data_IF_044893653335
#
_entry.id   IF_044893653335
#
_cell.length_a   1.000
_cell.length_b   1.000
_cell.length_c   1.000
_cell.angle_alpha   90.00
_cell.angle_beta   90.00
_cell.angle_gamma   90.00
#
_symmetry.space_group_name_H-M   'P 1'
#
loop_
_entity.id
_entity.type
_entity.pdbx_description
1 polymer ?
#
# COMPACT_ATOMS: atom_id res chain seq x y z
N UNK A 1 -32.32 -34.31 -13.58
CA UNK A 1 -32.69 -33.60 -12.65
C UNK A 1 -31.62 -33.88 -11.23
N UNK A 2 -30.87 -33.39 -11.01
CA UNK A 2 -30.00 -32.15 -10.61
C UNK A 2 -28.75 -31.89 -10.65
N UNK A 3 -28.13 -30.75 -11.33
CA UNK A 3 -26.93 -30.77 -11.38
C UNK A 3 -26.24 -29.41 -10.27
N UNK A 4 -24.68 -29.83 -10.47
CA UNK A 4 -23.70 -28.94 -9.65
C UNK A 4 -24.06 -29.24 -8.31
N UNK A 5 -22.57 -29.47 -7.70
CA UNK A 5 -21.60 -28.67 -7.38
C UNK A 5 -19.80 -29.35 -7.90
N UNK A 6 -19.18 -28.36 -8.19
CA UNK A 6 -17.57 -28.34 -8.28
C UNK A 6 -17.56 -28.00 -7.08
N UNK A 7 -16.55 -29.04 -5.97
CA UNK A 7 -15.82 -28.76 -5.46
C UNK A 7 -14.68 -28.28 -5.81
N UNK A 8 -14.60 -27.33 -5.67
CA UNK A 8 -13.33 -26.82 -6.41
C UNK A 8 -11.81 -26.41 -5.39
N UNK A 9 -10.64 -26.95 -5.97
CA UNK A 9 -9.35 -27.00 -5.62
C UNK A 9 -8.90 -26.63 -4.32
N UNK A 10 -8.14 -27.12 -4.08
CA UNK A 10 -7.04 -27.25 -3.22
C UNK A 10 -6.51 -25.39 -3.71
N UNK A 11 -6.59 -23.97 -2.57
CA UNK A 11 -5.87 -23.17 -2.43
C UNK A 11 -5.11 -23.38 -1.26
N UNK A 12 -3.69 -24.16 -1.14
CA UNK A 12 -2.61 -23.28 -1.14
C UNK A 12 -3.10 -22.24 -0.77
N UNK A 13 -3.25 -22.03 0.67
CA UNK A 13 -2.37 -20.87 1.45
C UNK A 13 -1.13 -21.31 1.73
N UNK A 14 -0.36 -21.26 1.28
CA UNK A 14 1.55 -21.41 1.60
C UNK A 14 1.45 -19.88 2.28
N UNK A 15 1.65 -20.14 3.42
CA UNK A 15 2.95 -20.01 4.29
C UNK A 15 2.53 -18.50 5.06
N UNK A 16 2.71 -17.58 6.14
CA UNK A 16 4.09 -18.10 6.52
C UNK A 16 5.13 -17.71 6.19
N UNK A 17 5.69 -16.47 5.63
CA UNK A 17 6.60 -15.20 5.78
C UNK A 17 6.88 -14.27 6.30
N UNK A 18 7.96 -14.42 7.02
CA UNK A 18 8.08 -12.94 7.81
C UNK A 18 8.63 -11.64 6.99
N UNK A 19 7.95 -11.37 6.47
CA UNK A 19 8.58 -9.88 5.33
C UNK A 19 7.79 -8.97 6.35
N UNK A 20 8.60 -7.61 6.88
CA UNK A 20 7.64 -6.81 7.18
C UNK A 20 7.11 -6.21 6.04
N UNK A 21 5.75 -6.26 6.58
CA UNK A 21 4.33 -5.92 5.85
C UNK A 21 4.74 -4.60 5.31
N UNK A 22 4.59 -4.57 4.18
CA UNK A 22 3.96 -2.75 3.63
C UNK A 22 3.16 -2.03 4.26
N UNK A 23 3.52 -0.83 4.59
CA UNK A 23 2.48 0.11 5.65
C UNK A 23 1.74 1.39 4.47
N UNK A 24 0.61 1.51 4.43
CA UNK A 24 -0.28 2.69 4.21
C UNK A 24 -0.25 3.88 4.92
N UNK A 25 0.21 5.35 3.89
CA UNK A 25 0.10 6.13 4.84
C UNK A 25 -1.12 6.94 3.91
N UNK A 26 -1.79 7.69 4.67
CA UNK A 26 -3.04 8.92 4.48
C UNK A 26 -2.93 10.05 4.81
N UNK A 27 -2.56 10.93 3.91
CA UNK A 27 -2.68 12.67 4.33
C UNK A 27 -3.78 12.39 4.73
N UNK A 28 -3.49 13.48 6.37
CA UNK A 28 -5.09 13.96 6.85
C UNK A 28 -5.56 15.13 6.21
N UNK A 29 -4.38 15.57 5.28
CA UNK A 29 -5.22 16.72 4.70
C UNK A 29 -5.92 16.57 4.06
N UNK A 30 -5.96 15.79 2.93
CA UNK A 30 -6.83 15.61 1.34
C UNK A 30 -7.38 14.11 1.79
N UNK A 31 -6.51 13.12 2.37
CA UNK A 31 -7.14 11.84 1.90
C UNK A 31 -6.11 11.19 1.15
N UNK A 32 -5.13 11.66 0.38
CA UNK A 32 -3.94 10.47 -0.49
C UNK A 32 -3.51 9.29 0.23
N UNK A 33 -3.82 8.60 -0.55
CA UNK A 33 -3.45 7.33 0.15
C UNK A 33 -1.84 6.67 -0.52
N UNK A 34 -0.80 7.40 0.10
CA UNK A 34 0.56 6.38 -0.44
C UNK A 34 0.59 4.61 0.05
N UNK A 35 0.95 3.82 -0.50
CA UNK A 35 0.63 2.27 -0.63
C UNK A 35 2.84 2.23 -0.49
N UNK A 36 3.48 1.78 0.37
CA UNK A 36 4.24 1.35 0.09
C UNK A 36 4.74 -0.03 -0.71
N UNK A 37 3.95 -0.63 -0.75
CA UNK A 37 3.76 -2.08 -1.66
C UNK A 37 3.75 -1.44 -3.09
N UNK A 38 3.09 -0.52 -3.53
CA UNK A 38 2.73 0.33 -5.04
C UNK A 38 3.30 1.45 -5.11
N UNK A 39 4.18 1.87 -4.36
CA UNK A 39 4.84 3.39 -4.09
C UNK A 39 4.54 4.36 -5.61
N UNK A 40 5.38 5.50 -5.79
CA UNK A 40 4.43 6.06 -6.52
C UNK A 40 5.18 6.25 -7.85
N UNK A 41 5.38 5.36 -8.48
CA UNK A 41 6.05 5.77 -9.89
C UNK A 41 6.10 6.93 -10.68
N UNK A 42 4.28 7.58 -10.76
CA UNK A 42 4.23 8.84 -11.37
C UNK A 42 5.38 10.31 -10.54
N UNK A 43 5.57 10.06 -9.62
CA UNK A 43 6.13 10.93 -8.44
C UNK A 43 7.66 10.41 -8.36
N UNK A 44 8.20 9.41 -9.22
CA UNK A 44 9.58 9.02 -8.81
C UNK A 44 10.00 7.72 -7.47
N UNK A 45 8.67 7.60 -6.92
CA UNK A 45 8.43 6.46 -6.11
C UNK A 45 8.71 5.25 -6.49
N UNK A 46 9.62 4.40 -6.19
CA UNK A 46 9.58 3.25 -7.16
C UNK A 46 8.87 2.07 -6.29
N UNK A 47 8.07 0.81 -6.48
CA UNK A 47 7.02 0.05 -5.86
C UNK A 47 7.99 -0.49 -4.64
N UNK A 48 7.58 -0.98 -3.78
CA UNK A 48 8.30 -0.93 -2.47
C UNK A 48 8.97 -0.16 -1.68
N UNK A 49 8.98 1.49 -2.49
CA UNK A 49 10.19 2.10 -1.30
C UNK A 49 8.87 2.45 -0.14
N UNK A 50 9.87 2.34 0.52
CA UNK A 50 9.33 2.27 2.28
C UNK A 50 8.69 3.68 2.72
N UNK A 51 8.04 3.88 3.92
CA UNK A 51 8.02 5.92 4.01
C UNK A 51 9.05 6.60 4.37
N UNK A 52 10.21 5.84 5.42
CA UNK A 52 11.53 5.81 5.37
C UNK A 52 12.12 6.47 4.98
N UNK A 53 12.11 5.92 3.45
CA UNK A 53 12.93 6.05 1.83
C UNK A 53 12.72 7.28 1.53
N UNK A 54 10.72 7.79 1.50
CA UNK A 54 10.59 9.07 0.99
C UNK A 54 11.17 10.07 1.28
N UNK A 55 12.19 10.91 -0.23
CA UNK A 55 12.55 12.17 0.73
C UNK A 55 11.49 13.05 1.54
N UNK A 56 12.52 14.21 2.22
CA UNK A 56 11.55 14.88 3.39
C UNK A 56 11.02 16.27 2.51
N UNK A 57 11.82 16.24 1.43
CA UNK A 57 11.40 17.40 0.85
C UNK A 57 10.01 16.99 -0.58
N UNK A 58 9.24 15.78 -0.26
CA UNK A 58 8.28 15.30 -0.89
C UNK A 58 7.15 15.92 0.28
N UNK A 59 6.19 16.27 -1.54
CA UNK A 59 4.50 16.69 -1.01
C UNK A 59 3.99 15.63 -1.53
N UNK A 60 2.71 15.76 -0.58
CA UNK A 60 1.43 15.17 -1.42
C UNK A 60 1.29 15.84 -3.25
N UNK A 61 1.16 15.14 -3.80
CA UNK A 61 0.76 15.17 -5.23
C UNK A 61 -0.63 16.21 -5.39
N UNK A 62 -1.78 15.78 -4.43
CA UNK A 62 -3.25 16.10 -4.53
C UNK A 62 -3.60 17.47 -3.96
N UNK A 63 -2.24 17.92 -2.99
CA UNK A 63 -2.43 19.23 -2.37
C UNK A 63 -1.49 19.66 -1.47
N UNK A 64 -0.08 19.12 -2.05
CA UNK A 64 1.45 19.87 -1.47
C UNK A 64 2.05 19.95 -0.28
N UNK A 65 0.89 19.34 0.81
CA UNK A 65 1.59 19.39 2.10
C UNK A 65 2.59 18.71 2.34
N UNK A 66 3.48 18.88 3.26
CA UNK A 66 4.52 18.14 3.64
C UNK A 66 4.29 16.48 4.27
N UNK A 67 4.94 15.67 4.61
CA UNK A 67 5.41 13.95 4.89
C UNK A 67 4.85 14.16 6.31
N UNK A 68 5.01 15.54 6.65
CA UNK A 68 4.69 15.43 8.26
C UNK A 68 3.18 15.71 8.61
N UNK A 69 2.64 15.42 7.73
CA UNK A 69 0.75 15.80 7.51
C UNK A 69 -0.04 14.14 7.11
N UNK A 70 1.25 13.18 6.47
CA UNK A 70 0.98 11.62 6.84
C UNK A 70 0.67 10.85 7.89
N UNK A 71 -0.24 10.27 8.62
CA UNK A 71 -0.55 9.31 9.31
C UNK A 71 -0.65 7.98 8.83
N UNK A 72 0.31 6.75 9.32
CA UNK A 72 0.11 5.22 9.00
C UNK A 72 -1.51 4.88 9.02
N UNK A 73 -1.95 4.21 8.40
CA UNK A 73 -3.42 3.24 8.06
C UNK A 73 -3.13 2.32 8.07
N UNK A 74 -3.94 1.26 8.73
CA UNK A 74 -3.50 -0.11 8.57
C UNK A 74 -4.84 -0.55 7.77
N UNK A 75 -4.85 -0.84 6.46
CA UNK A 75 -5.55 -1.23 5.57
C UNK A 75 -6.10 -2.64 5.14
#
# INVERSE_FOLDING_TARGET
MAARVHDAAAAHYPMSQTATAYRTWMCVVCGFIYDEARGLPAEGLAPGTRWEDVPDTWTCPDCGVTKDDFEMVAV
#
